data_IF_885718650318
#
_entry.id   IF_885718650318
#
_cell.length_a   1.000
_cell.length_b   1.000
_cell.length_c   1.000
_cell.angle_alpha   90.00
_cell.angle_beta   90.00
_cell.angle_gamma   90.00
#
_symmetry.space_group_name_H-M   'P 1'
#
loop_
_entity.id
_entity.type
_entity.pdbx_description
1 polymer ?
#
# COMPACT_ATOMS: atom_id res chain seq x y z
N UNK A 1 -27.08 5.78 -14.85
CA UNK A 1 -25.16 6.00 -14.87
C UNK A 1 -24.88 4.81 -15.33
N UNK A 2 -24.31 4.98 -16.59
CA UNK A 2 -23.61 3.84 -17.39
C UNK A 2 -22.29 3.20 -16.46
N UNK A 3 -22.06 1.73 -17.11
CA UNK A 3 -21.16 1.56 -15.80
C UNK A 3 -19.55 1.72 -16.12
N UNK A 4 -19.33 2.13 -17.74
CA UNK A 4 -18.53 3.31 -18.17
C UNK A 4 -18.49 4.90 -17.63
N UNK A 5 -19.49 5.34 -16.89
CA UNK A 5 -19.41 6.69 -16.07
C UNK A 5 -18.46 6.78 -14.68
N UNK A 6 -17.26 7.56 -14.78
CA UNK A 6 -15.96 7.31 -14.26
C UNK A 6 -16.32 8.62 -13.43
N UNK A 7 -16.51 8.76 -12.35
CA UNK A 7 -16.60 10.09 -11.48
C UNK A 7 -14.59 10.47 -11.03
N UNK A 8 -13.72 11.32 -11.93
CA UNK A 8 -12.44 11.54 -12.00
C UNK A 8 -12.30 12.00 -10.06
N UNK A 9 -13.54 13.03 -9.53
CA UNK A 9 -12.72 13.43 -8.31
C UNK A 9 -13.23 12.15 -7.57
N UNK A 10 -13.73 10.74 -7.62
CA UNK A 10 -13.95 9.82 -6.89
C UNK A 10 -12.85 9.28 -7.24
N UNK A 11 -12.20 9.05 -8.13
CA UNK A 11 -10.84 8.07 -8.35
C UNK A 11 -9.79 8.72 -7.59
N UNK A 12 -9.87 10.03 -7.68
CA UNK A 12 -8.64 10.91 -6.70
C UNK A 12 -8.57 11.01 -5.12
N UNK A 13 -9.95 10.69 -4.93
CA UNK A 13 -10.21 10.66 -3.55
C UNK A 13 -9.64 9.16 -3.24
N UNK A 14 -9.98 8.07 -3.98
CA UNK A 14 -9.56 6.74 -4.03
C UNK A 14 -8.25 6.88 -3.76
N UNK A 15 -7.60 7.64 -4.43
CA UNK A 15 -6.09 7.51 -4.50
C UNK A 15 -5.19 8.23 -3.49
N UNK A 16 -6.13 9.04 -3.24
CA UNK A 16 -5.57 9.41 -1.89
C UNK A 16 -5.89 8.96 -0.65
N UNK A 17 -7.00 7.96 -0.52
CA UNK A 17 -7.69 6.91 0.40
C UNK A 17 -6.00 5.33 0.95
N UNK A 18 -6.20 5.37 -0.46
CA UNK A 18 -4.39 4.46 -0.72
C UNK A 18 -3.43 4.62 -0.13
N UNK A 19 -3.00 6.23 -0.20
CA UNK A 19 -1.72 6.66 -0.35
C UNK A 19 -1.59 6.71 1.48
N UNK A 20 -2.39 7.32 1.95
CA UNK A 20 -3.05 7.25 3.30
C UNK A 20 -2.57 6.56 3.99
N UNK A 21 -3.25 5.25 3.95
CA UNK A 21 -3.71 3.43 4.27
C UNK A 21 -2.00 3.28 4.28
N UNK A 22 -1.56 3.29 3.02
CA UNK A 22 0.29 3.16 2.67
C UNK A 22 0.92 3.52 3.82
N UNK A 23 0.65 5.14 4.05
CA UNK A 23 1.58 5.35 4.92
C UNK A 23 1.73 4.80 6.45
N UNK A 24 0.42 4.51 6.73
CA UNK A 24 -0.44 4.66 7.98
C UNK A 24 0.28 2.83 8.64
N UNK A 25 0.55 1.94 7.27
CA UNK A 25 0.53 0.83 7.73
C UNK A 25 2.32 0.63 7.49
N UNK A 26 2.89 1.94 6.96
CA UNK A 26 4.37 1.93 6.83
C UNK A 26 4.86 2.38 8.36
N UNK A 27 4.13 2.82 8.78
CA UNK A 27 4.30 3.47 10.04
C UNK A 27 4.09 2.83 11.04
N UNK A 28 2.88 2.00 11.16
CA UNK A 28 2.71 0.61 12.27
C UNK A 28 3.56 -0.15 12.34
N UNK A 29 4.23 0.04 10.85
CA UNK A 29 5.18 -1.55 10.93
C UNK A 29 6.53 -1.48 11.40
N UNK A 30 6.79 -0.23 10.94
CA UNK A 30 8.30 0.29 11.53
C UNK A 30 7.99 0.48 13.16
N UNK A 31 6.82 0.55 13.45
CA UNK A 31 6.95 0.76 15.41
C UNK A 31 6.75 -0.32 15.76
N UNK A 32 6.48 -1.54 14.74
CA UNK A 32 6.40 -2.97 15.48
C UNK A 32 7.39 -4.07 15.01
N UNK A 33 8.59 -3.57 14.08
CA UNK A 33 9.57 -3.90 13.28
C UNK A 33 10.82 -4.48 14.64
N UNK A 34 11.26 -3.90 15.75
CA UNK A 34 12.23 -3.90 16.77
C UNK A 34 11.33 -5.28 17.47
N UNK A 35 10.23 -5.11 17.67
CA UNK A 35 9.45 -5.96 18.59
C UNK A 35 9.60 -7.71 17.47
N UNK A 36 9.19 -7.81 16.33
CA UNK A 36 9.07 -8.74 15.30
C UNK A 36 10.55 -9.56 15.46
N UNK A 37 11.59 -8.83 15.72
CA UNK A 37 13.10 -9.05 15.09
C UNK A 37 13.70 -9.51 16.56
N UNK A 38 13.51 -8.92 17.50
CA UNK A 38 14.18 -9.07 18.77
C UNK A 38 13.71 -9.61 19.62
N UNK A 39 13.76 -11.28 18.83
CA UNK A 39 13.29 -12.19 19.55
C UNK A 39 14.36 -13.09 20.94
N UNK A 40 14.13 -13.45 22.24
CA UNK A 40 15.26 -14.08 22.59
C UNK A 40 14.29 -14.78 23.35
N UNK A 41 15.50 -16.03 23.45
CA UNK A 41 15.41 -17.47 23.94
C UNK A 41 14.39 -17.63 25.27
N UNK A 42 13.40 -18.21 25.71
CA UNK A 42 12.39 -18.06 27.20
C UNK A 42 13.64 -19.14 28.13
N UNK A 43 14.45 -20.20 27.48
CA UNK A 43 15.63 -20.80 28.36
C UNK A 43 16.56 -20.97 27.73
N UNK A 44 17.73 -21.46 28.10
CA UNK A 44 18.79 -21.79 27.88
C UNK A 44 19.20 -23.56 27.22
N UNK A 45 18.09 -23.58 26.40
CA UNK A 45 17.77 -24.61 25.76
C UNK A 45 18.03 -24.91 24.05
N UNK A 46 18.76 -25.55 23.72
CA UNK A 46 18.71 -25.92 22.07
C UNK A 46 17.31 -25.55 21.80
N UNK A 47 16.15 -25.94 21.54
CA UNK A 47 14.86 -25.68 21.44
C UNK A 47 14.60 -24.52 21.21
N UNK A 48 14.59 -23.75 22.47
CA UNK A 48 14.34 -22.19 22.26
C UNK A 48 15.28 -21.38 21.86
N UNK A 49 16.60 -21.49 21.62
CA UNK A 49 17.23 -20.86 21.18
C UNK A 49 16.68 -20.81 19.30
N UNK A 50 16.54 -22.65 18.74
CA UNK A 50 15.82 -22.54 17.75
C UNK A 50 14.51 -22.18 17.22
N UNK A 51 13.18 -21.89 18.41
CA UNK A 51 12.41 -21.22 17.99
C UNK A 51 12.52 -19.52 17.73
N UNK A 52 13.66 -19.32 18.99
CA UNK A 52 13.80 -17.43 18.78
C UNK A 52 13.88 -17.39 17.45
N UNK A 53 15.22 -17.82 16.89
CA UNK A 53 15.69 -17.77 15.99
C UNK A 53 14.51 -18.22 14.64
N UNK A 54 13.87 -18.73 14.54
CA UNK A 54 12.73 -19.13 13.63
C UNK A 54 11.79 -17.83 13.73
N UNK A 55 11.51 -17.75 14.99
CA UNK A 55 10.46 -16.06 15.27
C UNK A 55 11.23 -15.03 14.53
N UNK A 56 12.25 -14.53 15.16
CA UNK A 56 13.13 -13.31 14.42
C UNK A 56 12.70 -13.28 12.67
N UNK A 57 13.41 -14.51 12.17
CA UNK A 57 12.97 -14.66 10.98
C UNK A 57 12.39 -14.74 10.00
N UNK A 58 10.72 -15.21 10.79
CA UNK A 58 9.47 -15.12 10.37
C UNK A 58 8.97 -13.40 10.20
N UNK A 59 9.30 -12.56 11.67
CA UNK A 59 9.51 -11.66 11.75
C UNK A 59 9.83 -10.68 10.49
N UNK A 60 10.96 -11.01 10.57
CA UNK A 60 11.92 -10.54 9.28
C UNK A 60 10.98 -10.41 7.86
N UNK A 61 10.84 -11.65 7.32
CA UNK A 61 9.86 -12.24 6.09
C UNK A 61 8.32 -10.93 6.21
N UNK A 62 7.81 -11.17 7.48
CA UNK A 62 6.41 -10.48 7.37
C UNK A 62 6.91 -8.62 7.02
N UNK A 63 8.13 -8.02 7.85
CA UNK A 63 8.36 -6.81 7.41
C UNK A 63 8.91 -6.10 5.84
N UNK A 64 9.53 -7.79 5.30
CA UNK A 64 9.58 -7.36 3.83
C UNK A 64 8.41 -7.36 3.03
N UNK A 65 7.49 -8.56 3.65
CA UNK A 65 6.10 -8.34 2.72
C UNK A 65 5.34 -7.16 2.35
N UNK A 66 5.41 -6.94 4.06
CA UNK A 66 4.73 -5.51 4.81
C UNK A 66 4.87 -4.42 4.00
N UNK A 67 6.42 -4.03 3.61
CA UNK A 67 7.06 -3.57 2.63
C UNK A 67 6.69 -3.67 1.05
N UNK A 68 6.80 -4.14 0.76
CA UNK A 68 6.52 -4.94 -0.73
C UNK A 68 5.03 -4.61 -0.69
N UNK A 69 4.18 -4.64 0.20
CA UNK A 69 2.35 -4.40 0.24
C UNK A 69 2.27 -2.65 0.11
N UNK A 70 2.88 -2.21 1.01
CA UNK A 70 2.76 -0.67 0.85
C UNK A 70 3.65 -0.21 -0.10
N UNK A 71 4.69 -0.42 -1.00
CA UNK A 71 4.73 -0.07 -2.63
C UNK A 71 3.74 -0.12 -3.62
N UNK A 72 3.12 -1.47 -3.90
CA UNK A 72 2.04 -1.87 -4.33
C UNK A 72 0.57 -0.89 -4.38
N UNK A 73 0.48 -0.57 -2.68
CA UNK A 73 -0.70 0.26 -2.52
C UNK A 73 -0.50 2.01 -3.12
N UNK A 74 0.94 2.17 -2.87
CA UNK A 74 1.50 3.87 -4.11
C UNK A 74 1.58 3.75 -4.85
N UNK A 75 1.78 2.72 -5.90
CA UNK A 75 1.79 1.88 -7.03
C UNK A 75 0.43 2.25 -7.65
N UNK A 76 -0.59 1.39 -6.96
CA UNK A 76 -2.07 1.60 -7.27
C UNK A 76 -2.36 2.91 -7.45
N UNK A 77 -2.25 3.62 -6.28
CA UNK A 77 -2.82 4.97 -5.82
C UNK A 77 -2.41 5.82 -6.98
N UNK A 78 -0.83 5.90 -7.73
CA UNK A 78 -0.46 6.32 -8.90
C UNK A 78 -1.00 5.99 -10.18
N UNK A 79 -1.51 4.66 -10.19
CA UNK A 79 -2.38 4.46 -11.10
C UNK A 79 -3.83 5.01 -11.61
N UNK A 80 -4.30 5.34 -9.92
CA UNK A 80 -5.55 5.66 -10.26
C UNK A 80 -6.10 7.42 -10.05
N UNK A 81 -4.57 7.93 -9.98
CA UNK A 81 -4.15 9.20 -10.31
C UNK A 81 -4.29 9.63 -11.86
N UNK A 82 -3.18 8.84 -12.41
CA UNK A 82 -3.03 8.81 -14.01
C UNK A 82 -4.48 8.80 -14.92
N UNK A 83 -4.81 7.45 -14.22
CA UNK A 83 -6.35 7.62 -14.84
C UNK A 83 -7.68 8.65 -14.77
N UNK A 84 -7.97 9.19 -13.32
CA UNK A 84 -8.51 10.28 -13.39
C UNK A 84 -7.93 11.14 -14.24
N UNK A 85 -6.56 11.67 -14.45
CA UNK A 85 -6.54 12.96 -15.05
C UNK A 85 -6.84 12.75 -16.45
N UNK A 86 -6.27 11.31 -17.18
CA UNK A 86 -7.25 10.95 -18.79
C UNK A 86 -8.33 11.40 -18.66
N UNK A 87 -9.45 10.99 -18.05
CA UNK A 87 -10.85 10.86 -18.31
C UNK A 87 -11.01 12.39 -17.94
N UNK A 88 -10.39 13.24 -17.06
CA UNK A 88 -10.59 14.89 -17.26
C UNK A 88 -10.39 15.41 -18.94
N UNK A 89 -8.94 14.96 -19.00
CA UNK A 89 -8.65 15.10 -20.56
C UNK A 89 -9.56 14.49 -21.72
N UNK A 90 -10.09 13.86 -21.69
CA UNK A 90 -10.88 13.36 -22.56
C UNK A 90 -12.25 13.81 -22.55
N UNK A 91 -12.61 14.08 -21.75
CA UNK A 91 -13.87 15.11 -21.14
C UNK A 91 -13.93 16.78 -22.10
N UNK A 92 -12.66 16.96 -21.63
CA UNK A 92 -12.07 18.32 -22.26
C UNK A 92 -12.09 18.33 -23.80
N UNK A 93 -11.22 17.35 -24.18
CA UNK A 93 -11.17 16.94 -26.02
C UNK A 93 -12.51 17.15 -26.61
N UNK A 94 -13.60 16.24 -25.63
CA UNK A 94 -15.05 15.45 -26.10
C UNK A 94 -15.75 17.19 -26.15
N UNK A 95 -15.65 18.02 -24.81
CA UNK A 95 -16.21 19.26 -25.05
C UNK A 95 -15.78 20.18 -26.12
N UNK A 96 -14.26 20.52 -26.61
CA UNK A 96 -13.80 21.08 -27.43
C UNK A 96 -14.26 21.17 -28.83
N UNK A 97 -14.54 19.50 -29.50
CA UNK A 97 -14.58 19.21 -30.30
C UNK A 97 -16.70 19.52 -30.46
N UNK A 98 -17.37 19.50 -30.01
CA UNK A 98 -18.57 20.13 -30.18
C UNK A 98 -18.88 21.51 -29.77
N UNK A 99 -17.43 22.16 -29.56
CA UNK A 99 -17.90 24.02 -29.72
C UNK A 99 -17.37 24.79 -30.99
N UNK A 100 -17.04 23.95 -32.13
CA UNK A 100 -17.12 24.50 -32.95
C UNK A 100 -18.07 23.56 -34.30
#
# INVERSE_FOLDING_TARGET
>A
MSILDVSPAAVTISALTESVIGGEMAATTAAGAAALTGVVPMAASADDAAFATAMASAGTAYLGVAAEHVGQRFGYAGGQNLAAVSYVLNELLSAAKFSF
#
